data_IF_881518664768
#
_entry.id   IF_881518664768
#
_cell.length_a   1.000
_cell.length_b   1.000
_cell.length_c   1.000
_cell.angle_alpha   90.00
_cell.angle_beta   90.00
_cell.angle_gamma   90.00
#
_symmetry.space_group_name_H-M   'P 1'
#
loop_
_entity.id
_entity.type
_entity.pdbx_description
1 polymer ?
#
# COMPACT_ATOMS: atom_id res chain seq x y z
N UNK A 1 -4.63 8.61 -1.52
CA UNK A 1 -5.23 7.35 -2.64
C UNK A 1 -4.65 6.50 -3.52
N UNK A 2 -4.39 5.33 -2.81
CA UNK A 2 -4.17 4.64 -4.51
C UNK A 2 -5.70 3.85 -4.83
N UNK A 3 -6.26 5.03 -5.86
CA UNK A 3 -7.45 4.73 -6.59
C UNK A 3 -7.62 3.79 -7.16
N UNK A 4 -6.35 2.80 -7.45
CA UNK A 4 -6.06 2.42 -8.81
C UNK A 4 -5.60 1.00 -8.22
N UNK A 5 -5.99 0.74 -6.83
CA UNK A 5 -5.45 -0.62 -6.30
C UNK A 5 -6.68 -1.46 -5.67
N UNK A 6 -7.21 -2.66 -6.11
CA UNK A 6 -8.28 -3.39 -6.19
C UNK A 6 -7.73 -4.52 -5.02
N UNK A 7 -8.75 -4.63 -4.14
CA UNK A 7 -9.12 -6.03 -3.25
C UNK A 7 -9.81 -6.98 -4.02
N UNK A 8 -9.78 -7.94 -3.72
CA UNK A 8 -10.57 -9.33 -4.13
C UNK A 8 -11.49 -9.78 -3.01
N UNK A 9 -12.83 -9.20 -3.37
CA UNK A 9 -13.98 -9.27 -1.77
C UNK A 9 -14.65 -10.86 -1.39
N UNK A 10 -14.39 -11.50 -2.75
CA UNK A 10 -14.78 -12.85 -2.60
C UNK A 10 -13.98 -13.83 -2.02
N UNK A 11 -12.38 -13.88 -2.45
CA UNK A 11 -11.41 -14.22 -1.61
C UNK A 11 -10.29 -13.24 -1.43
N UNK A 12 -10.23 -13.06 -0.03
CA UNK A 12 -9.69 -11.38 0.24
C UNK A 12 -7.60 -12.07 0.32
N UNK A 13 -7.99 -13.53 0.87
CA UNK A 13 -6.12 -14.00 0.45
C UNK A 13 -5.26 -13.64 -1.05
N UNK A 14 -6.07 -13.62 -1.99
CA UNK A 14 -5.69 -13.26 -3.25
C UNK A 14 -4.86 -12.11 -3.38
N UNK A 15 -3.69 -11.79 -3.95
CA UNK A 15 -3.46 -10.78 -4.04
C UNK A 15 -4.02 -9.26 -4.81
N UNK A 16 -3.97 -8.14 -4.16
CA UNK A 16 -4.23 -6.74 -4.39
C UNK A 16 -4.27 -6.67 -5.98
N UNK A 17 -4.57 -5.98 -6.97
CA UNK A 17 -4.38 -5.79 -8.57
C UNK A 17 -4.37 -3.72 -8.68
N UNK A 18 -3.05 -3.57 -9.03
CA UNK A 18 -3.19 -2.06 -8.84
C UNK A 18 -3.07 -1.58 -10.43
N UNK A 19 -3.79 -0.97 -11.09
CA UNK A 19 -4.09 -0.83 -12.59
C UNK A 19 -3.29 0.62 -13.25
N UNK A 20 -3.44 0.70 -14.00
CA UNK A 20 -2.83 1.93 -14.40
C UNK A 20 -4.62 2.86 -14.85
N UNK A 21 -4.69 3.87 -14.81
CA UNK A 21 -5.90 4.43 -15.13
C UNK A 21 -5.87 5.51 -15.81
N UNK A 22 -4.77 5.95 -16.91
CA UNK A 22 -4.18 6.86 -17.39
C UNK A 22 -5.28 8.29 -17.46
N UNK A 23 -5.19 8.59 -16.13
CA UNK A 23 -6.34 10.44 -15.70
C UNK A 23 -5.16 10.43 -14.73
N UNK A 24 -4.92 11.94 -15.04
CA UNK A 24 -4.37 13.16 -14.13
C UNK A 24 -4.98 13.39 -12.62
N UNK A 25 -4.53 12.62 -11.93
CA UNK A 25 -5.47 12.84 -10.26
C UNK A 25 -3.74 13.89 -9.43
N UNK A 26 -4.41 14.55 -8.80
CA UNK A 26 -3.55 16.06 -8.71
C UNK A 26 -2.53 16.29 -8.94
N UNK A 27 -1.58 16.20 -9.07
CA UNK A 27 -0.11 16.71 -9.98
C UNK A 27 0.36 15.86 -10.95
N UNK A 28 0.03 14.23 -10.95
CA UNK A 28 0.70 13.63 -11.75
C UNK A 28 -0.25 12.34 -12.62
N UNK A 29 0.01 12.01 -13.94
CA UNK A 29 -1.03 11.10 -14.38
C UNK A 29 -0.60 9.82 -13.92
N UNK A 30 -1.55 9.06 -13.67
CA UNK A 30 -1.80 7.60 -13.21
C UNK A 30 -1.51 6.78 -13.76
N UNK A 31 -0.16 6.61 -14.30
CA UNK A 31 0.01 5.13 -15.38
C UNK A 31 0.97 4.47 -14.90
N UNK A 32 1.34 3.24 -15.09
CA UNK A 32 2.24 2.30 -15.01
C UNK A 32 3.08 1.58 -16.07
N UNK A 33 4.44 2.69 -15.73
CA UNK A 33 5.57 2.59 -16.89
C UNK A 33 5.82 1.12 -17.21
N UNK A 34 6.52 0.31 -18.57
CA UNK A 34 6.75 -0.85 -18.49
C UNK A 34 8.16 -1.11 -17.66
N UNK A 35 9.11 -0.01 -17.49
CA UNK A 35 9.64 -0.27 -16.17
C UNK A 35 9.79 -0.64 -15.37
N UNK A 36 8.90 0.14 -14.49
CA UNK A 36 8.36 0.53 -13.48
C UNK A 36 7.36 -1.35 -13.22
N UNK A 37 6.70 -1.71 -13.70
CA UNK A 37 5.98 -2.95 -13.79
C UNK A 37 7.26 -3.79 -14.38
N UNK A 38 8.25 -4.20 -14.95
CA UNK A 38 9.50 -5.16 -14.84
C UNK A 38 10.50 -5.03 -13.42
N UNK A 39 10.15 -4.16 -13.07
CA UNK A 39 11.37 -3.79 -12.34
C UNK A 39 10.69 -4.38 -10.59
N UNK A 40 9.22 -4.01 -10.77
CA UNK A 40 8.07 -4.19 -9.27
C UNK A 40 8.82 -5.45 -8.35
N UNK A 41 9.00 -6.80 -9.40
CA UNK A 41 9.48 -8.33 -8.52
C UNK A 41 10.82 -8.02 -8.33
N UNK A 42 11.63 -7.28 -8.85
CA UNK A 42 12.98 -7.51 -8.72
C UNK A 42 13.71 -6.94 -7.59
N UNK A 43 12.69 -5.67 -7.68
CA UNK A 43 12.77 -4.37 -5.97
C UNK A 43 12.18 -5.35 -4.84
N UNK A 44 10.99 -5.71 -4.81
CA UNK A 44 10.19 -6.91 -4.25
C UNK A 44 11.22 -7.29 -3.23
N UNK A 45 12.14 -8.70 -4.23
CA UNK A 45 12.64 -9.62 -3.62
C UNK A 45 14.00 -9.03 -3.05
N UNK A 46 14.51 -8.34 -3.76
CA UNK A 46 15.79 -7.58 -2.95
C UNK A 46 14.95 -6.62 -1.27
N UNK A 47 13.98 -5.93 -1.43
CA UNK A 47 13.46 -5.63 -0.06
C UNK A 47 12.82 -6.73 1.19
N UNK A 48 12.50 -7.68 0.22
CA UNK A 48 12.08 -8.96 1.27
C UNK A 48 13.36 -9.52 1.63
N UNK A 49 14.31 -9.77 0.82
CA UNK A 49 15.36 -10.35 1.49
C UNK A 49 16.07 -9.31 2.57
N UNK A 50 16.34 -7.90 2.20
CA UNK A 50 16.76 -7.10 3.29
C UNK A 50 16.26 -7.24 4.69
N UNK A 51 14.85 -7.08 4.73
CA UNK A 51 14.37 -7.01 5.98
C UNK A 51 14.40 -8.91 6.74
N UNK A 52 14.32 -9.43 5.51
CA UNK A 52 14.46 -10.70 6.53
C UNK A 52 15.59 -10.81 6.99
N UNK A 53 16.90 -10.33 6.73
CA UNK A 53 18.22 -10.60 7.47
C UNK A 53 18.53 -9.16 8.74
N UNK A 54 16.97 -8.24 8.37
CA UNK A 54 17.55 -7.03 9.74
C UNK A 54 16.13 -7.48 10.85
N UNK A 55 17.05 -7.86 11.74
CA UNK A 55 16.84 -8.34 12.91
C UNK A 55 15.76 -7.71 13.77
N UNK A 56 16.35 -6.02 13.50
CA UNK A 56 15.53 -4.79 14.20
C UNK A 56 14.04 -4.23 12.85
N UNK A 57 14.41 -4.84 11.90
CA UNK A 57 12.82 -4.57 11.20
C UNK A 57 11.96 -5.85 11.57
N UNK A 58 12.62 -6.88 11.69
CA UNK A 58 11.64 -8.42 12.16
C UNK A 58 11.01 -7.84 13.49
N UNK A 59 11.60 -7.52 14.90
CA UNK A 59 11.49 -6.99 15.85
C UNK A 59 10.48 -5.82 15.88
N UNK A 60 10.41 -4.97 14.86
CA UNK A 60 9.42 -4.09 14.45
C UNK A 60 8.51 -4.33 13.81
N UNK A 61 8.26 -5.65 13.66
CA UNK A 61 6.85 -6.01 12.79
C UNK A 61 7.10 -5.68 11.70
N UNK A 62 8.21 -5.26 10.83
CA UNK A 62 7.87 -4.47 9.65
C UNK A 62 7.31 -5.62 8.23
N UNK A 63 6.53 -5.27 8.02
CA UNK A 63 5.97 -6.03 6.46
C UNK A 63 5.93 -4.86 5.55
N UNK A 64 6.56 -5.56 4.07
CA UNK A 64 6.32 -4.89 2.80
C UNK A 64 5.36 -5.90 2.12
N UNK A 65 3.93 -5.10 1.79
CA UNK A 65 3.17 -5.72 0.32
C UNK A 65 4.06 -5.80 -1.06
N UNK A 66 4.43 -6.90 -1.29
CA UNK A 66 5.46 -7.14 -2.12
C UNK A 66 4.89 -6.91 -3.64
N UNK A 67 5.25 -6.38 -4.91
CA UNK A 67 4.92 -6.73 -6.51
C UNK A 67 5.60 -8.13 -7.12
N UNK A 68 4.48 -8.76 -6.95
CA UNK A 68 4.77 -10.12 -7.35
C UNK A 68 4.66 -11.01 -8.37
N UNK A 69 3.95 -9.81 -9.32
CA UNK A 69 4.06 -10.04 -10.66
C UNK A 69 3.39 -9.13 -11.46
N UNK A 70 3.80 -8.36 -12.74
CA UNK A 70 2.97 -7.34 -13.36
C UNK A 70 2.96 -7.84 -14.89
N UNK A 71 2.06 -7.03 -15.82
CA UNK A 71 1.65 -7.21 -16.79
C UNK A 71 2.11 -5.64 -17.63
N UNK A 72 2.37 -5.62 -18.46
CA UNK A 72 2.65 -4.40 -19.20
C UNK A 72 2.34 -4.52 -20.87
N UNK A 73 1.64 -3.32 -22.12
CA UNK A 73 1.63 -3.69 -22.99
C UNK A 73 3.02 -3.14 -23.51
N UNK A 74 3.10 -4.30 -24.57
CA UNK A 74 3.95 -4.72 -25.62
C UNK A 74 3.92 -3.40 -26.89
N UNK A 75 4.54 -2.04 -26.96
CA UNK A 75 4.88 -0.90 -27.67
C UNK A 75 5.27 -1.25 -28.68
N UNK A 76 6.10 -1.93 -28.70
CA UNK A 76 7.05 -2.64 -29.63
C UNK A 76 6.32 -2.42 -31.20
N UNK A 77 4.99 -3.39 -30.88
CA UNK A 77 4.03 -3.99 -31.78
C UNK A 77 2.87 -2.65 -32.80
N UNK A 78 3.30 -1.35 -32.05
CA UNK A 78 2.59 -0.64 -31.89
C UNK A 78 3.13 0.37 -33.19
N UNK A 79 2.16 1.41 -34.21
CA UNK A 79 2.64 2.75 -34.93
C UNK A 79 3.25 3.56 -34.39
N UNK A 80 3.87 4.25 -34.56
CA UNK A 80 4.95 5.18 -33.90
C UNK A 80 4.47 5.94 -33.39
N UNK A 81 2.85 6.86 -33.96
CA UNK A 81 1.87 7.25 -33.46
C UNK A 81 0.92 7.36 -32.76
N UNK A 82 1.00 5.53 -32.12
CA UNK A 82 0.21 5.11 -31.05
C UNK A 82 0.91 5.14 -29.69
N UNK A 83 2.22 5.31 -29.90
CA UNK A 83 3.20 4.54 -28.51
C UNK A 83 3.11 5.62 -27.44
N UNK A 84 3.24 7.43 -27.63
CA UNK A 84 3.07 7.94 -26.81
C UNK A 84 1.56 8.20 -25.87
N UNK A 85 0.55 8.12 -26.80
CA UNK A 85 -0.88 7.66 -26.03
C UNK A 85 -1.26 6.46 -25.23
N UNK A 86 -0.20 5.16 -25.87
CA UNK A 86 -0.31 4.40 -24.89
C UNK A 86 1.04 3.88 -24.09
N UNK A 87 1.30 4.67 -23.34
CA UNK A 87 3.20 4.81 -22.48
C UNK A 87 2.38 4.68 -21.63
N UNK A 88 2.69 3.65 -20.90
CA UNK A 88 1.61 3.33 -19.36
C UNK A 88 0.47 3.13 -18.89
N UNK A 89 -0.36 3.25 -19.77
CA UNK A 89 -1.95 3.21 -20.11
C UNK A 89 -2.40 1.87 -20.10
N UNK A 90 -2.36 1.10 -20.59
CA UNK A 90 -2.11 0.05 -20.22
C UNK A 90 -1.65 -1.55 -19.09
N UNK A 91 -1.45 -1.49 -18.19
CA UNK A 91 -0.60 -2.30 -16.86
C UNK A 91 -1.46 -2.26 -15.84
N UNK A 92 -0.89 -3.85 -15.53
CA UNK A 92 -1.34 -4.12 -14.14
C UNK A 92 -0.06 -4.66 -13.21
N UNK A 93 -0.15 -4.45 -12.01
CA UNK A 93 0.60 -5.25 -10.79
C UNK A 93 -0.25 -5.99 -10.03
N UNK A 94 0.19 -6.88 -9.58
CA UNK A 94 0.02 -7.93 -8.12
C UNK A 94 0.48 -7.47 -7.58
N UNK A 95 0.28 -7.42 -6.54
CA UNK A 95 0.54 -7.12 -4.94
C UNK A 95 0.56 -8.16 -3.89
N UNK A 96 0.82 -8.39 -2.70
CA UNK A 96 0.50 -9.28 -1.90
C UNK A 96 -0.75 -8.54 -1.16
N UNK A 97 -1.61 -9.78 -0.87
CA UNK A 97 -2.47 -9.30 0.03
C UNK A 97 -2.01 -9.32 1.71
N UNK A 98 -2.61 -8.14 2.06
CA UNK A 98 -2.06 -8.05 3.97
C UNK A 98 -2.51 -9.23 4.59
N UNK A 99 -3.68 -10.07 4.06
CA UNK A 99 -4.41 -10.69 5.06
C UNK A 99 -3.09 -11.92 4.84
N UNK A 100 -2.39 -12.22 4.02
CA UNK A 100 -1.06 -13.29 4.53
C UNK A 100 -0.43 -13.54 5.89
N UNK A 101 -0.55 -11.65 6.11
CA UNK A 101 0.65 -11.31 7.24
C UNK A 101 0.09 -11.12 8.55
N UNK A 102 -1.30 -11.34 8.42
CA UNK A 102 -2.45 -11.39 9.72
C UNK A 102 -2.68 -12.35 10.38
N UNK A 103 -2.73 -12.89 11.78
CA UNK A 103 -3.08 -13.51 12.63
C UNK A 103 -4.72 -13.34 12.76
N UNK A 104 -5.55 -14.64 12.92
CA UNK A 104 -6.72 -15.11 13.55
C UNK A 104 -7.64 -13.58 14.38
N UNK A 105 -6.79 -12.93 14.88
CA UNK A 105 -7.46 -12.04 16.03
C UNK A 105 -6.59 -10.70 15.44
N UNK A 106 -6.30 -10.53 14.36
CA UNK A 106 -5.92 -9.43 13.62
C UNK A 106 -6.28 -9.01 12.55
N UNK A 107 -6.90 -7.53 12.70
CA UNK A 107 -7.58 -6.55 11.66
C UNK A 107 -6.50 -5.59 10.81
N UNK A 108 -6.54 -5.59 9.46
CA UNK A 108 -5.82 -4.61 8.88
C UNK A 108 -6.77 -3.58 8.71
N UNK A 109 -6.34 -2.88 8.91
CA UNK A 109 -7.13 -0.98 8.56
C UNK A 109 -6.22 -0.04 7.68
N UNK A 110 -6.62 0.29 6.65
CA UNK A 110 -5.43 1.35 5.91
C UNK A 110 -5.66 2.89 6.84
N UNK A 111 -4.55 3.32 7.18
CA UNK A 111 -4.15 4.65 7.77
C UNK A 111 -4.98 5.72 7.63
N UNK A 112 -5.38 6.08 6.42
CA UNK A 112 -6.35 7.02 6.28
C UNK A 112 -7.48 6.67 6.54
N UNK A 113 -8.26 4.88 6.39
CA UNK A 113 -9.34 5.10 7.32
C UNK A 113 -9.39 5.09 8.76
N UNK A 114 -8.50 5.49 9.73
CA UNK A 114 -8.39 5.73 11.01
C UNK A 114 -9.36 6.80 11.11
N UNK A 115 -9.22 7.78 10.46
CA UNK A 115 -10.12 8.98 10.53
C UNK A 115 -11.67 9.06 9.47
N UNK A 116 -11.70 8.31 9.12
CA UNK A 116 -12.79 8.03 7.94
C UNK A 116 -14.48 7.97 9.32
N UNK A 117 -15.42 8.60 9.15
CA UNK A 117 -16.76 9.28 9.93
C UNK A 117 -17.62 7.46 9.27
N UNK A 118 -17.77 6.70 9.65
CA UNK A 118 -18.83 5.77 9.64
C UNK A 118 -19.90 6.46 9.94
N UNK A 119 -20.27 6.30 8.65
CA UNK A 119 -21.79 6.90 8.27
C UNK A 119 -22.53 5.51 8.32
N UNK A 120 -22.83 5.38 9.37
CA UNK A 120 -24.00 4.29 9.49
C UNK A 120 -25.40 4.90 8.99
N UNK A 121 -26.12 4.70 8.62
CA UNK A 121 -27.23 5.07 7.93
C UNK A 121 -28.28 4.83 9.16
N UNK A 122 -28.73 6.11 9.69
CA UNK A 122 -29.91 6.33 10.30
C UNK A 122 -29.23 6.93 11.82
N UNK A 123 -29.82 7.82 11.87
CA UNK A 123 -29.80 9.06 12.97
C UNK A 123 -28.80 8.49 13.70
N UNK A 124 -27.79 8.33 14.15
CA UNK A 124 -26.85 8.16 15.02
C UNK A 124 -25.54 9.19 14.84
N UNK A 125 -24.78 9.31 15.81
CA UNK A 125 -23.96 10.72 15.82
C UNK A 125 -22.81 10.08 14.70
N UNK A 126 -22.27 10.50 14.00
CA UNK A 126 -21.23 10.95 13.11
C UNK A 126 -20.12 10.51 13.64
N UNK A 127 -19.23 9.60 13.98
CA UNK A 127 -17.89 9.11 15.29
C UNK A 127 -16.91 8.77 13.81
N UNK A 128 -15.82 8.66 14.15
CA UNK A 128 -14.65 8.51 13.43
C UNK A 128 -14.89 6.71 13.74
N UNK A 129 -14.15 6.12 12.97
CA UNK A 129 -13.75 4.60 12.80
C UNK A 129 -12.59 4.51 14.19
N UNK A 130 -11.91 5.09 14.64
CA UNK A 130 -11.09 5.01 15.58
C UNK A 130 -12.01 5.33 17.08
N UNK A 131 -12.90 5.33 16.97
CA UNK A 131 -13.64 6.35 18.43
C UNK A 131 -14.10 5.21 19.85
N UNK A 132 -14.08 3.94 19.21
CA UNK A 132 -14.40 3.10 20.37
C UNK A 132 -12.82 3.10 21.16
N UNK A 133 -12.08 2.56 20.31
CA UNK A 133 -10.34 2.81 20.82
C UNK A 133 -9.95 4.04 21.60
N UNK A 134 -10.21 5.32 21.19
CA UNK A 134 -9.60 6.57 21.69
C UNK A 134 -11.05 6.33 23.67
N UNK A 135 -11.48 6.06 23.06
CA UNK A 135 -13.03 5.91 24.23
C UNK A 135 -12.52 4.78 25.57
N UNK A 136 -11.74 3.73 25.13
CA UNK A 136 -11.48 2.32 25.58
C UNK A 136 -9.90 3.29 26.33
N UNK A 137 -8.85 3.26 25.65
CA UNK A 137 -7.62 3.17 25.78
C UNK A 137 -7.28 4.73 26.16
N UNK A 138 -7.91 6.40 25.75
CA UNK A 138 -7.51 7.49 25.75
C UNK A 138 -7.00 8.07 24.60
N UNK A 139 -7.42 9.11 24.08
CA UNK A 139 -6.37 10.15 22.57
C UNK A 139 -5.28 9.97 23.09
N UNK A 140 -4.19 10.52 24.05
CA UNK A 140 -2.97 10.46 24.40
C UNK A 140 -2.32 9.00 24.14
N UNK A 141 -3.09 8.00 24.36
CA UNK A 141 -2.25 6.64 25.03
C UNK A 141 -1.94 6.30 23.70
N UNK A 142 -3.61 6.25 22.98
CA UNK A 142 -3.97 5.43 21.54
C UNK A 142 -2.88 5.98 20.41
N UNK A 143 -2.44 7.05 20.59
CA UNK A 143 -2.18 7.96 19.92
C UNK A 143 -0.77 8.14 19.78
N UNK A 144 0.01 7.78 20.94
CA UNK A 144 1.56 7.43 21.38
C UNK A 144 2.10 6.40 21.05
N UNK A 145 0.81 5.28 21.40
CA UNK A 145 1.08 3.99 20.71
C UNK A 145 1.38 3.89 19.39
N UNK A 146 -0.05 4.15 18.72
CA UNK A 146 0.21 5.00 17.33
C UNK A 146 1.74 5.25 16.38
N UNK A 147 1.93 6.00 17.17
CA UNK A 147 3.53 6.52 16.74
C UNK A 147 4.72 5.90 17.07
N UNK A 148 4.68 4.84 18.59
CA UNK A 148 5.61 3.71 18.60
C UNK A 148 6.11 3.03 17.61
N UNK A 149 4.57 2.43 16.87
CA UNK A 149 4.60 1.20 16.04
C UNK A 149 4.81 1.59 14.81
N UNK A 150 4.31 3.33 14.60
CA UNK A 150 4.41 3.45 12.94
C UNK A 150 6.09 4.02 12.88
N UNK A 151 6.78 5.18 13.56
CA UNK A 151 7.29 5.87 12.78
C UNK A 151 8.95 4.80 13.35
N UNK A 152 9.13 4.00 14.11
CA UNK A 152 10.22 3.50 14.26
C UNK A 152 10.87 2.52 13.09
N UNK A 153 9.92 1.91 12.67
CA UNK A 153 10.24 0.65 11.15
C UNK A 153 11.07 1.78 10.05
N UNK A 154 9.90 3.16 9.80
CA UNK A 154 10.25 4.22 8.78
C UNK A 154 11.89 4.57 8.68
N UNK A 155 12.14 5.53 10.32
CA UNK A 155 13.15 5.45 10.11
C UNK A 155 14.50 4.69 10.66
N UNK A 156 14.30 3.68 10.90
CA UNK A 156 14.99 2.65 11.17
C UNK A 156 15.61 2.15 9.26
N UNK A 157 14.74 1.45 8.36
CA UNK A 157 14.71 1.78 7.07
C UNK A 157 15.62 2.69 6.46
N UNK A 158 15.49 4.23 6.98
CA UNK A 158 16.09 5.34 6.32
C UNK A 158 17.40 5.15 6.85
N UNK A 159 17.80 5.18 8.14
CA UNK A 159 19.18 5.38 8.40
C UNK A 159 19.85 4.18 8.77
N UNK A 160 19.29 2.87 8.65
CA UNK A 160 20.15 1.92 8.94
C UNK A 160 20.47 1.04 7.55
N UNK A 161 19.42 1.16 6.41
CA UNK A 161 19.38 0.42 5.61
C UNK A 161 19.17 1.27 4.14
N UNK A 162 19.49 2.69 4.58
CA UNK A 162 19.57 3.80 3.63
C UNK A 162 18.70 3.65 2.55
N UNK A 163 17.44 3.06 3.04
CA UNK A 163 16.12 3.08 1.98
C UNK A 163 14.85 3.65 2.37
N UNK A 164 14.57 4.79 1.80
CA UNK A 164 13.81 6.40 1.84
C UNK A 164 12.13 5.29 1.16
N UNK A 165 11.19 5.37 2.44
CA UNK A 165 10.05 4.85 2.34
C UNK A 165 8.91 6.25 2.00
N UNK A 166 8.17 6.05 1.15
CA UNK A 166 6.50 7.03 0.43
C UNK A 166 5.54 7.03 1.87
N UNK A 167 6.31 7.69 3.00
CA UNK A 167 5.48 7.08 4.14
C UNK A 167 4.49 8.58 4.33
N UNK A 168 2.96 7.83 3.99
CA UNK A 168 1.86 8.39 3.98
C UNK A 168 0.74 8.06 3.93
N UNK A 169 -0.61 8.34 4.18
CA UNK A 169 -1.36 7.68 4.73
C UNK A 169 -2.32 7.02 3.63
N UNK A 170 -1.95 6.44 2.91
CA UNK A 170 -2.22 5.68 1.58
C UNK A 170 -1.93 4.09 1.12
#
# INVERSE_FOLDING_TARGET
QSLRTLQNMTDIQRPYIKLAMSMTNTSSTRILAKHTVLNGPIINNWLQQLIRQDATAQALGFVILGEIAGVSFAQEHLPQMRKPQTYGALGAIWRESIHQYLNADEQAVPFNGLSHLENEYRDAQVEPFIAPWIEQYGLKAWTQQLLQVCVPPIIHMLYAEGVGMESHGQ
#
